data_IF_155715349702
#
_entry.id   IF_155715349702
#
_cell.length_a   1.000
_cell.length_b   1.000
_cell.length_c   1.000
_cell.angle_alpha   90.00
_cell.angle_beta   90.00
_cell.angle_gamma   90.00
#
_symmetry.space_group_name_H-M   'P 1'
#
loop_
_entity.id
_entity.type
_entity.pdbx_description
1 polymer ?
#
# COMPACT_ATOMS: atom_id res chain seq x y z
N UNK A 1 9.66 2.21 32.92
CA UNK A 1 8.84 1.35 32.24
C UNK A 1 8.81 0.30 32.56
N UNK A 2 7.91 -1.05 32.81
CA UNK A 2 8.05 -2.50 32.76
C UNK A 2 8.40 -2.71 31.42
N UNK A 3 9.67 -3.40 31.35
CA UNK A 3 10.02 -3.87 29.75
C UNK A 3 9.76 -5.39 29.55
N UNK A 4 8.25 -5.30 28.80
CA UNK A 4 7.80 -6.53 28.39
C UNK A 4 8.75 -7.02 27.45
N UNK A 5 9.53 -7.69 27.60
CA UNK A 5 10.04 -8.20 26.12
C UNK A 5 9.53 -9.71 26.24
N UNK A 6 8.19 -8.70 24.58
CA UNK A 6 7.00 -9.98 24.09
C UNK A 6 8.18 -10.31 23.00
N UNK A 7 9.11 -11.30 23.44
CA UNK A 7 9.75 -12.59 22.04
C UNK A 7 8.57 -13.75 22.19
N UNK A 8 7.70 -13.28 21.19
CA UNK A 8 6.94 -14.24 20.29
C UNK A 8 8.01 -15.09 19.26
N UNK A 9 8.15 -16.23 19.88
CA UNK A 9 8.75 -17.29 18.78
C UNK A 9 7.75 -17.16 17.64
N UNK A 10 7.98 -16.98 16.48
CA UNK A 10 7.34 -17.29 15.31
C UNK A 10 7.78 -18.67 14.93
N UNK A 11 6.69 -19.28 14.83
CA UNK A 11 7.02 -20.88 14.02
C UNK A 11 7.12 -20.28 12.16
N UNK A 12 8.43 -20.07 11.70
CA UNK A 12 8.77 -20.44 10.50
C UNK A 12 8.50 -21.72 9.88
N UNK A 13 8.54 -22.50 10.32
CA UNK A 13 8.94 -24.01 9.73
C UNK A 13 7.78 -23.98 8.57
N UNK A 14 6.80 -23.65 8.26
CA UNK A 14 5.70 -23.36 7.12
C UNK A 14 5.99 -22.49 5.90
N UNK A 15 7.01 -22.06 6.05
CA UNK A 15 7.10 -20.75 5.20
C UNK A 15 7.12 -21.19 3.30
N UNK A 16 7.73 -22.36 3.68
CA UNK A 16 7.83 -22.68 1.76
C UNK A 16 6.30 -23.11 1.50
N UNK A 17 5.44 -23.61 2.58
CA UNK A 17 4.45 -24.33 2.10
C UNK A 17 3.19 -22.80 2.16
N UNK A 18 3.34 -22.08 3.03
CA UNK A 18 2.81 -20.91 3.23
C UNK A 18 3.18 -20.00 1.39
N UNK A 19 4.15 -20.11 1.32
CA UNK A 19 4.67 -19.39 0.10
C UNK A 19 3.95 -19.79 -1.21
N UNK A 20 4.18 -21.13 -1.44
CA UNK A 20 3.75 -22.19 -2.53
C UNK A 20 2.01 -21.83 -2.69
N UNK A 21 1.48 -21.97 -1.50
CA UNK A 21 -0.10 -21.34 -1.08
C UNK A 21 -0.59 -19.89 -1.40
N UNK A 22 -0.07 -18.93 -1.72
CA UNK A 22 0.25 -17.82 -1.68
C UNK A 22 0.59 -17.34 -3.22
N UNK A 23 0.91 -18.67 -4.17
CA UNK A 23 1.42 -17.98 -5.44
C UNK A 23 0.55 -19.18 -6.15
N UNK A 24 -0.28 -20.46 -5.66
CA UNK A 24 -1.70 -21.05 -6.18
C UNK A 24 -2.90 -20.12 -6.24
N UNK A 25 -2.96 -19.70 -4.94
CA UNK A 25 -4.14 -18.80 -4.85
C UNK A 25 -3.70 -17.45 -5.38
N UNK A 26 -2.71 -16.85 -5.80
CA UNK A 26 -2.58 -15.95 -6.84
C UNK A 26 -2.84 -16.22 -8.46
N UNK A 27 -2.52 -17.19 -8.69
CA UNK A 27 -2.85 -18.22 -10.02
C UNK A 27 -4.00 -19.00 -10.14
N UNK A 28 -5.03 -18.69 -8.94
CA UNK A 28 -6.35 -19.15 -9.33
C UNK A 28 -7.03 -18.02 -9.17
N UNK A 29 -7.06 -16.99 -8.96
CA UNK A 29 -7.76 -15.78 -8.88
C UNK A 29 -7.76 -15.83 -10.35
N UNK A 30 -6.20 -15.26 -10.75
CA UNK A 30 -6.36 -15.07 -12.11
C UNK A 30 -7.01 -15.91 -13.06
N UNK A 31 -6.84 -17.10 -12.77
CA UNK A 31 -7.81 -18.27 -13.56
C UNK A 31 -9.06 -18.12 -13.74
N UNK A 32 -9.68 -17.56 -12.28
CA UNK A 32 -11.04 -17.23 -12.74
C UNK A 32 -11.21 -16.12 -13.30
N UNK A 33 -10.89 -15.12 -13.53
CA UNK A 33 -10.84 -14.03 -14.09
C UNK A 33 -10.92 -13.80 -15.59
N UNK A 34 -10.34 -15.25 -16.33
CA UNK A 34 -10.22 -15.85 -16.96
C UNK A 34 -11.31 -16.46 -17.78
N UNK A 35 -11.64 -17.17 -16.80
CA UNK A 35 -13.01 -17.88 -17.11
C UNK A 35 -14.41 -17.24 -17.26
N UNK A 36 -14.27 -15.93 -15.96
CA UNK A 36 -15.02 -14.98 -16.13
C UNK A 36 -15.12 -14.16 -17.61
N UNK A 37 -14.11 -13.77 -17.47
CA UNK A 37 -13.83 -13.19 -19.68
C UNK A 37 -12.56 -13.30 -20.25
N UNK A 38 -12.71 -14.20 -20.97
CA UNK A 38 -11.49 -14.26 -21.74
C UNK A 38 -10.23 -12.85 -22.73
N UNK A 39 -11.21 -11.75 -21.98
CA UNK A 39 -10.90 -10.53 -22.49
C UNK A 39 -10.69 -9.71 -21.55
N UNK A 40 -10.21 -10.38 -20.24
CA UNK A 40 -10.33 -9.25 -19.39
C UNK A 40 -8.91 -8.77 -19.10
N UNK A 41 -7.88 -8.79 -19.67
CA UNK A 41 -6.88 -8.33 -19.53
C UNK A 41 -6.91 -6.43 -20.56
N UNK A 42 -7.83 -6.44 -21.25
CA UNK A 42 -8.10 -5.33 -22.12
C UNK A 42 -8.75 -4.29 -21.65
N UNK A 43 -9.62 -4.74 -20.41
CA UNK A 43 -10.33 -4.42 -19.34
C UNK A 43 -9.42 -4.01 -17.96
N UNK A 44 -8.51 -4.79 -17.44
CA UNK A 44 -7.29 -4.01 -16.80
C UNK A 44 -6.67 -3.29 -16.48
N UNK A 45 -6.47 -2.25 -17.65
CA UNK A 45 -5.69 -1.14 -17.75
C UNK A 45 -6.90 0.07 -16.85
N UNK A 46 -8.16 -0.08 -17.11
CA UNK A 46 -9.17 0.82 -16.52
C UNK A 46 -8.87 1.16 -15.41
N UNK A 47 -8.71 0.15 -14.34
CA UNK A 47 -8.79 0.45 -12.63
C UNK A 47 -7.59 1.27 -12.18
N UNK A 48 -6.42 1.37 -13.23
CA UNK A 48 -5.28 2.38 -13.10
C UNK A 48 -5.79 4.03 -13.09
N UNK A 49 -7.02 4.09 -13.29
CA UNK A 49 -7.20 5.27 -13.79
C UNK A 49 -7.89 5.93 -12.46
N UNK A 50 -8.61 4.91 -11.65
CA UNK A 50 -9.25 5.46 -9.73
C UNK A 50 -7.85 5.71 -8.76
N UNK A 51 -8.31 6.96 -8.04
CA UNK A 51 -7.12 6.68 -7.09
C UNK A 51 -7.55 6.07 -5.80
N UNK A 52 -8.70 4.97 -5.95
CA UNK A 52 -8.74 3.76 -4.96
C UNK A 52 -9.40 4.12 -3.57
N UNK A 53 -9.77 5.58 -3.62
CA UNK A 53 -10.76 6.00 -2.28
C UNK A 53 -12.14 5.26 -1.92
N UNK A 54 -11.99 5.81 -0.57
CA UNK A 54 -13.50 4.52 -0.04
C UNK A 54 -14.39 4.39 -0.81
N UNK A 55 -15.05 4.57 -2.05
CA UNK A 55 -15.91 4.30 -2.59
C UNK A 55 -15.70 3.77 -4.05
N UNK A 56 -14.67 2.91 -4.10
CA UNK A 56 -14.17 2.59 -4.96
C UNK A 56 -14.42 0.69 -4.74
N UNK A 57 -15.43 0.42 -5.71
CA UNK A 57 -15.58 -1.01 -5.68
C UNK A 57 -15.07 -2.08 -7.23
N UNK A 58 -14.16 -2.09 -6.86
CA UNK A 58 -13.78 -3.30 -8.20
C UNK A 58 -14.62 -4.03 -9.26
N UNK A 59 -15.40 -4.65 -8.51
CA UNK A 59 -16.06 -5.69 -8.37
C UNK A 59 -17.83 -4.89 -9.48
N UNK A 60 -18.24 -3.31 -9.11
CA UNK A 60 -19.20 -3.08 -9.37
C UNK A 60 -18.77 -1.97 -10.58
N UNK A 61 -17.73 -1.55 -10.49
CA UNK A 61 -16.74 -0.37 -11.35
C UNK A 61 -16.47 -0.75 -12.57
N UNK A 62 -15.85 -2.08 -12.79
CA UNK A 62 -15.16 -2.59 -13.97
C UNK A 62 -15.55 -4.14 -14.06
N UNK A 63 -16.25 -4.72 -13.00
CA UNK A 63 -16.79 -6.42 -13.01
C UNK A 63 -16.21 -6.95 -12.21
N UNK A 64 -16.58 -7.99 -12.10
CA UNK A 64 -15.95 -8.93 -11.26
C UNK A 64 -14.84 -9.76 -12.12
N UNK A 65 -14.86 -9.82 -13.07
CA UNK A 65 -13.66 -10.48 -14.32
C UNK A 65 -12.36 -9.58 -13.66
N UNK A 66 -12.33 -7.71 -13.72
CA UNK A 66 -11.41 -7.36 -13.65
C UNK A 66 -10.80 -7.27 -12.11
N UNK A 67 -11.80 -7.31 -10.58
CA UNK A 67 -11.28 -7.46 -9.49
C UNK A 67 -10.91 -8.80 -9.11
N UNK A 68 -11.25 -9.75 -10.23
CA UNK A 68 -10.51 -10.95 -9.47
C UNK A 68 -9.12 -11.46 -10.16
N UNK A 69 -8.76 -10.42 -11.07
CA UNK A 69 -7.30 -10.58 -12.07
C UNK A 69 -6.93 -9.45 -11.13
N UNK A 70 -7.38 -8.38 -10.31
CA UNK A 70 -6.42 -7.86 -9.78
C UNK A 70 -6.18 -8.49 -8.13
N UNK A 71 -6.89 -8.66 -7.94
CA UNK A 71 -6.42 -9.99 -6.18
C UNK A 71 -5.43 -10.80 -6.69
N UNK A 72 -5.26 -11.60 -7.84
CA UNK A 72 -4.57 -12.41 -8.57
C UNK A 72 -3.16 -11.69 -8.78
N UNK A 73 -2.65 -10.31 -9.28
CA UNK A 73 -1.77 -9.51 -9.63
C UNK A 73 -1.18 -9.17 -8.30
N UNK A 74 -2.02 -8.39 -7.42
CA UNK A 74 -1.63 -8.35 -5.81
C UNK A 74 -1.61 -9.31 -5.07
N UNK A 75 -1.63 -10.52 -5.18
CA UNK A 75 -1.14 -11.76 -5.09
C UNK A 75 0.50 -11.58 -5.28
N UNK A 76 1.05 -11.84 -6.48
CA UNK A 76 1.94 -12.13 -7.28
C UNK A 76 2.82 -10.91 -6.72
N UNK A 77 2.85 -9.57 -6.55
CA UNK A 77 3.34 -8.72 -5.55
C UNK A 77 3.69 -8.87 -4.63
N UNK A 78 2.67 -9.16 -3.57
CA UNK A 78 3.34 -9.89 -2.19
C UNK A 78 4.31 -11.05 -2.51
N UNK A 79 4.20 -11.79 -3.23
CA UNK A 79 4.85 -12.84 -3.54
C UNK A 79 6.64 -12.15 -4.20
N UNK A 80 6.43 -11.11 -4.81
CA UNK A 80 7.84 -10.77 -5.26
C UNK A 80 8.57 -9.81 -4.20
N UNK A 81 7.57 -9.09 -3.54
CA UNK A 81 7.81 -8.21 -1.84
C UNK A 81 8.51 -9.30 -1.31
N UNK A 82 8.20 -10.77 -0.80
CA UNK A 82 8.37 -11.84 0.08
C UNK A 82 10.09 -11.80 -0.52
N UNK A 83 9.94 -12.60 -1.73
CA UNK A 83 11.37 -12.74 -2.10
C UNK A 83 12.39 -12.32 -2.22
N UNK A 84 12.13 -10.66 -2.31
CA UNK A 84 13.44 -10.25 -2.96
C UNK A 84 13.93 -9.42 -1.41
N UNK A 85 12.65 -9.29 -0.53
CA UNK A 85 12.87 -8.57 0.79
C UNK A 85 13.20 -9.73 1.84
N UNK A 86 13.53 -10.98 1.53
CA UNK A 86 13.76 -12.29 2.02
C UNK A 86 12.95 -12.61 3.28
N UNK A 87 11.85 -11.86 3.17
CA UNK A 87 10.66 -12.34 4.36
C UNK A 87 10.38 -13.49 4.32
N UNK A 88 9.99 -14.47 5.83
CA UNK A 88 9.62 -15.38 6.55
C UNK A 88 8.59 -15.18 5.91
N UNK A 89 7.54 -16.30 5.61
CA UNK A 89 6.06 -16.58 6.26
C UNK A 89 5.67 -17.34 7.10
N UNK A 90 5.21 -16.39 8.28
CA UNK A 90 4.67 -17.08 9.29
C UNK A 90 2.57 -16.53 9.40
N UNK A 91 2.49 -17.56 10.28
CA UNK A 91 0.75 -16.82 10.58
C UNK A 91 0.40 -14.90 9.99
N UNK A 92 1.53 -14.55 11.14
CA UNK A 92 0.66 -12.80 11.08
C UNK A 92 1.37 -12.43 9.60
N UNK A 93 2.30 -12.83 9.04
CA UNK A 93 3.20 -12.29 7.92
C UNK A 93 1.43 -13.01 6.43
N UNK A 94 1.41 -13.86 7.17
CA UNK A 94 0.09 -14.69 5.84
C UNK A 94 -1.23 -13.99 5.75
N UNK A 95 -1.65 -13.60 6.90
CA UNK A 95 -3.08 -12.65 7.46
C UNK A 95 -2.93 -11.21 6.91
N UNK A 96 -1.87 -10.59 7.21
CA UNK A 96 -1.29 -9.23 6.53
C UNK A 96 -1.32 -9.51 4.74
N UNK A 97 -1.02 -10.62 3.83
CA UNK A 97 -1.00 -11.14 2.68
C UNK A 97 -2.74 -11.07 2.55
N UNK A 98 -3.05 -11.52 2.93
CA UNK A 98 -4.17 -11.82 2.87
C UNK A 98 -5.34 -10.87 3.10
N UNK A 99 -4.97 -9.81 3.45
CA UNK A 99 -5.32 -8.32 3.79
C UNK A 99 -5.20 -7.87 2.88
N UNK A 100 -4.47 -7.58 2.37
CA UNK A 100 -3.79 -6.92 0.66
C UNK A 100 -4.62 -7.74 0.11
N UNK A 101 -4.71 -9.04 -0.33
CA UNK A 101 -5.59 -9.29 -1.31
C UNK A 101 -7.45 -9.25 -1.27
N UNK A 102 -7.79 -9.27 0.22
CA UNK A 102 -9.20 -8.88 0.19
C UNK A 102 -9.34 -7.35 0.07
N UNK A 103 -8.48 -6.66 0.47
CA UNK A 103 -8.93 -5.45 0.07
C UNK A 103 -8.16 -4.71 -1.24
N UNK A 104 -8.12 -5.87 -1.81
CA UNK A 104 -7.42 -5.12 -3.37
C UNK A 104 -8.95 -5.15 -4.37
N UNK A 105 -9.95 -5.41 -4.14
CA UNK A 105 -11.30 -5.23 -4.26
C UNK A 105 -11.80 -3.59 -4.44
N UNK A 106 -11.00 -3.41 -2.86
CA UNK A 106 -11.85 -1.98 -2.56
C UNK A 106 -10.57 -0.91 -3.02
N UNK A 107 -9.91 -0.30 -4.09
CA UNK A 107 -9.34 0.31 -4.61
C UNK A 107 -7.65 0.46 -4.59
N UNK A 108 -7.05 -0.98 -4.14
CA UNK A 108 -5.69 -1.06 -4.19
C UNK A 108 -5.15 -1.69 -5.68
N UNK A 109 -4.64 -1.65 -6.29
CA UNK A 109 -3.96 -1.68 -7.50
C UNK A 109 -2.78 -1.37 -7.60
N UNK A 110 -2.01 -2.47 -8.40
CA UNK A 110 -0.40 -2.59 -8.60
C UNK A 110 0.37 -0.67 -8.98
N UNK A 111 0.06 0.24 -9.41
CA UNK A 111 0.69 1.48 -9.50
C UNK A 111 0.55 2.16 -7.97
N UNK A 112 -0.63 2.37 -7.24
CA UNK A 112 -1.09 2.93 -6.30
C UNK A 112 -0.22 2.29 -5.17
N UNK A 113 0.26 0.80 -5.18
CA UNK A 113 0.09 0.45 -4.10
C UNK A 113 1.84 0.18 -4.03
N UNK A 114 2.58 -0.07 -5.18
CA UNK A 114 3.68 -0.04 -5.22
C UNK A 114 4.62 0.97 -4.74
N UNK A 115 4.27 2.31 -4.61
CA UNK A 115 4.93 3.64 -4.40
C UNK A 115 5.24 3.65 -2.56
N UNK A 116 3.98 3.02 -2.34
CA UNK A 116 3.99 3.24 -0.62
C UNK A 116 4.82 1.95 -0.10
N UNK A 117 4.73 0.78 -0.88
CA UNK A 117 5.99 -0.48 -0.12
C UNK A 117 7.09 0.32 -0.54
N UNK A 118 7.61 0.77 -1.74
CA UNK A 118 8.61 1.14 -1.55
C UNK A 118 9.07 2.43 -0.69
N UNK A 119 7.92 3.54 0.07
CA UNK A 119 8.24 4.54 0.40
C UNK A 119 8.73 3.61 1.93
N UNK A 120 7.93 2.74 2.40
CA UNK A 120 8.59 1.77 3.44
C UNK A 120 9.58 0.91 3.86
N UNK A 121 10.01 0.51 2.33
CA UNK A 121 11.47 -0.58 2.93
C UNK A 121 12.11 0.95 2.75
N UNK A 122 12.27 2.42 2.40
CA UNK A 122 13.11 3.09 2.08
C UNK A 122 13.02 3.66 3.60
N UNK A 123 12.13 3.74 4.63
CA UNK A 123 12.19 4.06 5.90
C UNK A 123 13.35 3.24 7.01
N UNK A 124 13.10 1.84 6.30
CA UNK A 124 13.91 0.80 6.47
C UNK A 124 15.27 1.24 6.41
N UNK A 125 15.60 1.01 5.59
CA UNK A 125 16.78 1.53 4.45
C UNK A 125 17.67 2.90 5.20
N UNK A 126 17.25 3.92 5.21
CA UNK A 126 17.53 4.94 5.60
C UNK A 126 17.54 5.59 6.78
N UNK A 127 16.99 4.43 7.61
CA UNK A 127 16.99 4.67 9.02
C UNK A 127 17.45 3.75 10.17
N UNK A 128 17.74 4.13 11.18
CA UNK A 128 17.94 2.89 12.66
C UNK A 128 17.26 2.02 12.50
N UNK A 129 15.89 1.73 11.32
CA UNK A 129 15.24 0.97 11.77
C UNK A 129 16.12 -1.10 11.33
N UNK A 130 15.59 -1.75 11.68
CA UNK A 130 15.96 -3.06 11.16
C UNK A 130 14.61 -3.87 10.60
N UNK A 131 14.90 -4.81 9.91
CA UNK A 131 13.91 -5.79 9.28
C UNK A 131 13.67 -6.45 10.38
N UNK A 132 13.22 -6.67 11.18
CA UNK A 132 12.36 -7.36 12.32
C UNK A 132 10.83 -7.49 11.81
N UNK A 133 10.25 -8.44 13.13
CA UNK A 133 8.42 -8.87 12.35
C UNK A 133 7.75 -7.87 12.33
N UNK A 134 7.63 -6.60 13.15
CA UNK A 134 7.15 -5.45 13.33
C UNK A 134 7.26 -4.58 11.72
N UNK A 135 8.30 -4.16 11.78
CA UNK A 135 8.44 -3.37 10.36
C UNK A 135 8.32 -4.22 9.22
N UNK A 136 8.47 -5.70 8.80
CA UNK A 136 8.32 -6.77 8.10
C UNK A 136 6.73 -6.54 7.98
N UNK A 137 5.81 -7.01 8.79
CA UNK A 137 4.27 -6.67 8.92
C UNK A 137 4.09 -5.08 8.52
N UNK A 138 4.88 -4.21 8.73
CA UNK A 138 4.03 -3.02 8.12
C UNK A 138 4.72 -2.37 6.93
N UNK A 139 5.43 -3.00 6.42
CA UNK A 139 5.72 -3.01 4.86
C UNK A 139 4.78 -3.97 4.01
N UNK A 140 4.08 -4.75 4.83
CA UNK A 140 2.85 -5.18 4.06
C UNK A 140 1.80 -4.29 3.76
N UNK A 141 1.39 -4.07 5.63
CA UNK A 141 0.40 -3.28 5.78
C UNK A 141 -0.20 -2.19 5.33
N UNK A 142 0.83 -1.60 4.66
CA UNK A 142 1.48 0.17 4.81
C UNK A 142 0.27 0.38 2.77
N UNK A 143 0.22 -0.74 2.33
CA UNK A 143 -0.80 -1.13 1.05
C UNK A 143 -1.92 -0.49 1.42
N UNK A 144 -2.45 -0.19 3.04
CA UNK A 144 -3.83 0.25 3.06
C UNK A 144 -4.09 2.18 2.88
N UNK A 145 -2.75 2.46 2.22
CA UNK A 145 -2.23 4.16 2.22
C UNK A 145 -1.78 3.99 0.72
N UNK A 146 -2.40 2.76 0.00
CA UNK A 146 -2.46 2.94 -1.30
C UNK A 146 -3.58 4.03 -2.39
N UNK A 147 -4.42 4.44 -1.67
CA UNK A 147 -5.08 5.25 -2.13
C UNK A 147 -4.62 7.02 -1.90
N UNK A 148 -3.42 7.63 -0.93
CA UNK A 148 -2.60 8.00 -0.74
C UNK A 148 -2.33 8.23 -2.09
N UNK A 149 -1.00 7.28 -2.86
CA UNK A 149 -0.71 7.31 -3.76
C UNK A 149 -1.36 7.52 -5.37
N UNK A 150 -2.34 6.97 -5.10
CA UNK A 150 -3.51 6.92 -6.43
C UNK A 150 -3.56 8.31 -6.78
N UNK A 151 -4.37 8.60 -5.79
CA UNK A 151 -4.50 10.38 -5.39
C UNK A 151 -3.86 11.64 -6.02
N UNK A 152 -2.31 11.38 -4.98
CA UNK A 152 -1.60 11.93 -5.03
C UNK A 152 -0.22 12.26 -6.15
N UNK A 153 -0.69 10.94 -6.25
CA UNK A 153 0.87 10.59 -7.30
C UNK A 153 2.19 9.48 -6.73
N UNK A 154 3.02 9.08 -6.80
CA UNK A 154 4.18 8.19 -7.18
C UNK A 154 4.61 8.95 -5.48
N UNK A 155 4.82 10.57 -5.34
CA UNK A 155 5.95 10.75 -4.98
C UNK A 155 5.05 10.71 -3.39
N UNK A 156 3.51 11.30 -2.77
CA UNK A 156 2.97 11.19 -2.20
C UNK A 156 2.90 9.90 -1.53
N UNK A 157 2.87 8.73 -2.31
CA UNK A 157 3.11 7.45 -1.92
C UNK A 157 4.11 6.98 -1.21
N UNK A 158 5.26 7.48 -1.60
CA UNK A 158 6.57 7.37 -1.22
C UNK A 158 6.67 8.00 -0.14
N UNK A 159 6.27 9.36 0.42
CA UNK A 159 6.26 9.90 1.30
C UNK A 159 4.87 9.34 2.64
N UNK A 160 4.26 8.61 2.08
CA UNK A 160 2.95 8.36 2.95
C UNK A 160 3.75 6.89 3.33
N UNK A 161 4.51 5.90 3.26
CA UNK A 161 5.04 4.72 3.42
C UNK A 161 6.22 4.65 4.37
N UNK A 162 6.79 5.84 4.07
CA UNK A 162 8.03 6.25 4.83
C UNK A 162 7.49 6.66 5.93
N UNK A 163 6.56 7.83 5.98
CA UNK A 163 5.98 8.36 7.04
C UNK A 163 5.11 7.49 8.41
N UNK A 164 4.70 6.03 7.88
CA UNK A 164 4.10 4.91 8.08
C UNK A 164 4.96 4.25 9.13
N UNK A 165 6.03 3.65 8.61
CA UNK A 165 6.81 3.04 9.17
C UNK A 165 7.58 4.32 10.47
N UNK A 166 7.81 4.90 10.77
CA UNK A 166 8.21 6.14 11.41
C UNK A 166 7.06 6.25 12.93
N UNK A 167 5.49 6.22 11.91
CA UNK A 167 4.69 6.53 12.94
C UNK A 167 4.27 5.51 13.72
N UNK A 168 4.44 3.90 13.21
CA UNK A 168 4.33 2.73 13.83
C UNK A 168 4.32 2.59 15.31
N UNK A 169 5.46 3.20 15.61
CA UNK A 169 6.33 2.66 17.02
C UNK A 169 5.17 3.52 18.25
N UNK A 170 5.37 4.92 17.73
CA UNK A 170 4.64 6.51 18.41
C UNK A 170 3.16 5.90 18.34
N UNK A 171 2.15 5.34 17.65
CA UNK A 171 1.04 5.12 17.39
C UNK A 171 0.92 3.87 18.61
N UNK A 172 1.95 2.40 18.72
CA UNK A 172 1.65 1.63 19.50
C UNK A 172 1.90 1.84 21.03
N UNK A 173 2.90 3.10 21.57
CA UNK A 173 3.03 3.76 22.82
C UNK A 173 1.54 4.78 22.86
N UNK A 174 1.02 5.71 21.98
CA UNK A 174 -0.16 6.27 21.81
C UNK A 174 -1.45 5.38 22.54
N UNK A 175 -1.14 4.98 22.21
CA UNK A 175 -2.56 3.51 22.01
C UNK A 175 -2.94 2.38 23.51
N UNK A 176 -0.93 2.82 24.59
CA UNK A 176 -0.39 1.91 25.02
C UNK A 176 -0.47 0.13 25.00
N UNK A 177 -0.53 -0.13 24.06
CA UNK A 177 -0.64 -1.61 22.94
C UNK A 177 -2.36 -2.44 23.31
N UNK A 178 -3.40 -1.25 23.38
CA UNK A 178 -4.82 -1.83 23.41
C UNK A 178 -4.95 -1.99 22.14
N UNK A 179 -4.56 -1.57 21.22
CA UNK A 179 -4.95 -2.03 19.51
C UNK A 179 -4.31 -2.97 19.49
N UNK A 180 -4.46 -4.66 18.99
CA UNK A 180 -3.70 -5.39 18.74
C UNK A 180 -3.52 -5.41 16.80
N UNK A 181 -4.41 -4.29 16.24
CA UNK A 181 -4.62 -3.88 15.29
C UNK A 181 -3.42 -1.93 14.65
N UNK A 182 -2.51 -2.60 15.66
CA UNK A 182 -1.68 -0.95 15.41
C UNK A 182 -1.06 -0.60 13.83
N UNK A 183 -0.85 -1.69 13.06
CA UNK A 183 -0.61 -1.73 11.78
C UNK A 183 -1.70 -0.46 11.00
N UNK A 184 -2.98 -0.90 11.31
CA UNK A 184 -3.74 -0.24 10.98
C UNK A 184 -4.38 1.09 11.05
N UNK A 185 -4.60 1.38 12.41
CA UNK A 185 -4.60 2.45 13.44
C UNK A 185 -3.54 3.80 12.77
N UNK A 186 -2.36 3.37 12.71
CA UNK A 186 -1.52 4.02 12.39
C UNK A 186 -2.01 4.43 10.62
N UNK A 187 -1.79 3.87 10.34
CA UNK A 187 -2.28 3.94 8.59
C UNK A 187 -3.37 4.93 8.70
N UNK A 188 -4.38 4.59 9.38
CA UNK A 188 -5.80 5.66 9.69
C UNK A 188 -5.33 6.81 9.74
N UNK A 189 -4.01 6.54 10.98
CA UNK A 189 -3.54 8.41 11.58
C UNK A 189 -2.67 9.18 10.42
N UNK A 190 -1.62 8.22 9.77
CA UNK A 190 -0.70 9.09 8.61
C UNK A 190 -1.78 9.67 7.21
N UNK A 191 -3.18 8.55 6.76
CA UNK A 191 -4.20 9.22 6.10
C UNK A 191 -4.71 10.19 6.66
N UNK A 192 -5.07 10.68 7.79
CA UNK A 192 -5.76 11.98 8.62
C UNK A 192 -4.73 13.06 8.64
N UNK A 193 -3.78 12.87 8.45
CA UNK A 193 -2.60 13.16 8.63
C UNK A 193 -1.99 14.20 7.27
N UNK A 194 -1.72 13.40 6.41
CA UNK A 194 -0.97 13.46 4.75
C UNK A 194 -2.21 14.26 4.14
N UNK A 195 -3.73 13.30 4.28
CA UNK A 195 -4.75 13.86 3.11
C UNK A 195 -4.80 15.35 3.46
N UNK A 196 -4.85 15.93 4.22
CA UNK A 196 -5.38 17.52 4.07
C UNK A 196 -3.81 18.44 3.66
N UNK A 197 -2.45 17.89 3.79
CA UNK A 197 -1.95 18.73 3.48
C UNK A 197 -1.29 18.31 2.23
N UNK A 198 -1.68 17.22 1.23
CA UNK A 198 -1.33 16.66 0.07
C UNK A 198 -2.33 17.65 -0.69
N UNK A 199 -3.52 17.48 -0.43
CA UNK A 199 -5.11 18.47 -0.93
C UNK A 199 -4.26 19.87 -1.16
N UNK A 200 -3.74 20.55 0.05
CA UNK A 200 -3.60 21.93 -0.30
C UNK A 200 -2.40 21.57 -0.76
N UNK A 201 -1.37 21.28 -1.03
CA UNK A 201 -0.11 21.47 -1.43
C UNK A 201 -0.45 21.25 -3.24
N UNK A 202 -1.16 20.04 -3.42
CA UNK A 202 -1.78 20.18 -4.93
C UNK A 202 -2.68 21.17 -5.39
N UNK A 203 -3.08 22.08 -4.49
CA UNK A 203 -4.10 23.18 -5.14
C UNK A 203 -3.45 24.26 -5.42
N UNK A 204 -2.29 24.60 -4.58
CA UNK A 204 -1.73 25.37 -4.78
C UNK A 204 -0.68 25.29 -5.75
N UNK A 205 0.01 24.02 -6.22
CA UNK A 205 0.69 23.52 -7.31
C UNK A 205 -0.09 23.87 -8.56
N UNK A 206 -1.30 23.43 -8.47
CA UNK A 206 -2.31 23.70 -9.79
C UNK A 206 -2.51 25.40 -10.30
N UNK A 207 -2.77 25.67 -8.71
CA UNK A 207 -3.05 27.35 -8.87
C UNK A 207 -1.56 28.13 -9.75
N UNK A 208 -0.57 27.81 -8.96
CA UNK A 208 0.33 28.14 -9.55
C UNK A 208 0.87 28.00 -11.29
N UNK A 209 0.76 26.68 -11.75
CA UNK A 209 0.98 26.32 -12.94
C UNK A 209 -0.21 27.20 -13.75
N UNK A 210 -1.50 27.38 -13.28
CA UNK A 210 -2.46 28.45 -14.06
C UNK A 210 -1.90 29.73 -14.05
N UNK A 211 -1.22 30.70 -12.70
CA UNK A 211 -0.53 31.75 -12.99
C UNK A 211 0.43 31.72 -13.74
N UNK A 212 1.19 30.97 -13.68
CA UNK A 212 2.68 30.42 -14.86
C UNK A 212 2.47 30.24 -16.60
N UNK A 213 0.75 30.11 -16.71
CA UNK A 213 0.54 30.25 -18.31
C UNK A 213 -0.61 31.23 -18.21
N UNK A 214 -0.95 32.06 -17.25
CA UNK A 214 -1.68 33.38 -17.83
C UNK A 214 -0.53 34.56 -17.90
N UNK A 215 0.30 34.42 -17.01
CA UNK A 215 1.82 35.87 -16.98
C UNK A 215 3.31 34.39 -17.23
N UNK A 216 3.18 34.34 -18.56
CA UNK A 216 4.65 34.14 -18.97
C UNK A 216 5.59 34.96 -18.21
N UNK A 217 6.46 34.62 -17.75
CA UNK A 217 7.59 35.38 -16.68
C UNK A 217 8.45 36.69 -17.41
N UNK A 218 8.16 36.33 -19.17
CA UNK A 218 8.66 37.23 -19.68
C UNK A 218 8.08 38.48 -19.84
N UNK A 219 7.29 38.67 -19.01
CA UNK A 219 6.59 40.34 -18.67
C UNK A 219 6.77 40.59 -17.21
N UNK A 220 8.07 40.20 -16.78
CA UNK A 220 8.33 40.83 -15.71
C UNK A 220 10.00 41.07 -15.85
N UNK A 221 9.98 41.74 -16.77
CA UNK A 221 11.35 42.34 -17.24
C UNK A 221 11.18 43.94 -16.87
N UNK A 222 11.22 44.18 -15.64
CA UNK A 222 11.06 45.80 -14.80
C UNK A 222 12.64 46.29 -15.71
N UNK A 223 12.05 47.10 -16.43
CA UNK A 223 12.68 48.66 -16.44
C UNK A 223 13.46 49.46 -15.41
#
# INVERSE_FOLDING_TARGET
GIDIIRSSELNNSYHHLLFVVLIVLSVFFIFLAFLENIHVLKKYPQIFKKSGRLNTDFTVDFGQDVALLNIGFMGFICVVLIYFAGIQINGPVMGAILTVLGFSVYGKHPLNTIPVIIGAILAIELTPLEWTIGPTLSVIFVTGLAPLAGQFGIVAGIIAGFIHLLIIPLALDFQGGFDLYNNGFAAGFVSALLAPIFTVMFKLRDENKKWNRILPLNMIKRE
#
